data_IF_930700830749
#
_entry.id   IF_930700830749
#
_cell.length_a   1.000
_cell.length_b   1.000
_cell.length_c   1.000
_cell.angle_alpha   90.00
_cell.angle_beta   90.00
_cell.angle_gamma   90.00
#
_symmetry.space_group_name_H-M   'P 1'
#
loop_
_entity.id
_entity.type
_entity.pdbx_description
1 polymer ?
#
# COMPACT_ATOMS: atom_id res chain seq x y z
N UNK A 1 7.13 11.43 7.09
CA UNK A 1 8.31 9.85 7.67
C UNK A 1 8.97 9.59 6.47
N UNK A 2 8.66 9.73 5.32
CA UNK A 2 9.15 9.38 4.21
C UNK A 2 10.70 10.16 3.69
N UNK A 3 10.47 11.79 4.63
CA UNK A 3 11.71 12.60 4.50
C UNK A 3 12.56 11.61 5.14
N UNK A 4 12.03 11.59 6.34
CA UNK A 4 13.23 10.92 7.60
C UNK A 4 14.06 9.79 7.18
N UNK A 5 12.99 8.56 6.59
CA UNK A 5 13.99 7.31 5.31
C UNK A 5 14.86 7.84 4.75
N UNK A 6 14.71 9.14 4.03
CA UNK A 6 15.76 9.74 3.01
C UNK A 6 17.01 10.57 3.61
N UNK A 7 16.75 11.17 4.58
CA UNK A 7 17.67 11.34 5.01
C UNK A 7 18.63 10.38 5.60
N UNK A 8 18.43 9.42 6.09
CA UNK A 8 18.92 8.05 6.88
C UNK A 8 19.65 7.29 5.85
N UNK A 9 18.94 7.39 4.67
CA UNK A 9 19.71 6.46 3.44
C UNK A 9 20.45 7.53 3.01
N UNK A 10 20.46 9.08 2.64
CA UNK A 10 21.99 9.87 2.47
C UNK A 10 22.86 9.59 3.86
N UNK A 11 22.33 9.74 4.33
CA UNK A 11 23.58 9.67 5.48
C UNK A 11 24.37 8.55 5.80
N UNK A 12 23.62 7.54 5.87
CA UNK A 12 24.49 6.10 6.09
C UNK A 12 24.64 5.41 4.56
N UNK A 13 24.44 5.45 3.38
CA UNK A 13 24.21 4.65 2.42
C UNK A 13 25.64 4.28 1.91
N UNK A 14 26.76 5.20 1.94
CA UNK A 14 28.06 5.21 1.79
C UNK A 14 28.45 4.19 2.74
N UNK A 15 28.21 3.93 3.75
CA UNK A 15 28.04 2.73 4.76
C UNK A 15 27.51 1.10 4.45
N UNK A 16 26.77 1.75 3.31
CA UNK A 16 26.21 0.26 3.08
C UNK A 16 24.57 0.07 3.85
N UNK A 17 24.15 1.41 3.84
CA UNK A 17 23.10 0.94 5.22
C UNK A 17 21.92 1.45 4.12
N UNK A 18 20.98 0.41 3.97
CA UNK A 18 19.44 1.18 3.38
C UNK A 18 18.75 1.45 4.14
N UNK A 19 17.41 2.35 3.67
CA UNK A 19 16.23 2.56 4.51
C UNK A 19 15.47 2.96 3.50
N UNK A 20 14.43 2.17 3.88
CA UNK A 20 12.76 2.83 2.81
C UNK A 20 11.71 2.33 4.10
N UNK A 21 10.90 3.21 3.61
CA UNK A 21 9.28 3.65 4.38
C UNK A 21 8.53 2.58 3.46
N UNK A 22 7.76 1.50 3.69
CA UNK A 22 6.44 0.95 3.77
C UNK A 22 5.05 1.96 4.23
N UNK A 23 4.08 2.46 3.31
CA UNK A 23 2.69 2.83 3.62
C UNK A 23 1.86 2.13 3.55
N UNK A 24 1.76 1.36 3.95
CA UNK A 24 0.15 0.38 4.58
C UNK A 24 -1.16 1.24 3.93
N UNK A 25 -1.75 0.57 3.15
CA UNK A 25 -3.35 0.70 3.11
C UNK A 25 -4.15 -0.16 4.85
N UNK A 26 -5.14 0.05 4.07
CA UNK A 26 -6.48 -0.33 5.46
C UNK A 26 -5.70 -2.39 5.62
N UNK A 27 -5.25 -2.76 6.77
CA UNK A 27 -4.92 -4.32 6.75
C UNK A 27 -5.79 -4.52 8.07
N UNK A 28 -6.38 -6.16 7.75
CA UNK A 28 -7.30 -6.98 8.05
C UNK A 28 -6.46 -7.30 9.44
N UNK A 29 -6.80 -6.77 10.48
CA UNK A 29 -6.07 -7.21 11.75
C UNK A 29 -6.90 -7.09 12.75
N UNK A 30 -6.91 -8.04 14.00
CA UNK A 30 -7.71 -8.12 14.92
C UNK A 30 -8.27 -6.37 15.42
N UNK A 31 -7.57 -5.36 15.56
CA UNK A 31 -7.79 -4.25 15.91
C UNK A 31 -8.81 -3.76 15.02
N UNK A 32 -8.07 -3.97 13.76
CA UNK A 32 -8.89 -2.83 12.18
C UNK A 32 -10.41 -3.43 12.29
N UNK A 33 -10.48 -4.84 12.61
CA UNK A 33 -12.18 -5.64 12.69
C UNK A 33 -13.11 -5.01 13.94
N UNK A 34 -12.49 -4.48 14.90
CA UNK A 34 -13.52 -3.95 15.87
C UNK A 34 -14.01 -2.58 15.20
N UNK A 35 -13.60 -2.05 13.87
CA UNK A 35 -14.10 -0.41 13.59
C UNK A 35 -16.02 -1.22 12.65
N UNK A 36 -16.01 -2.19 12.76
CA UNK A 36 -17.58 -3.23 12.09
C UNK A 36 -17.18 -3.21 10.57
N UNK A 37 -18.64 -4.18 10.28
CA UNK A 37 -18.49 -4.80 8.91
C UNK A 37 -18.73 -3.22 7.69
N UNK A 38 -19.46 -2.16 8.33
CA UNK A 38 -19.86 -0.97 7.53
C UNK A 38 -18.56 -0.48 6.71
N UNK A 39 -17.67 -0.32 7.88
CA UNK A 39 -16.14 0.39 7.50
C UNK A 39 -15.62 -0.78 6.51
N UNK A 40 -15.38 -2.16 6.84
CA UNK A 40 -14.63 -2.58 6.16
C UNK A 40 -15.08 -2.90 4.86
N UNK A 41 -16.52 -2.65 4.64
CA UNK A 41 -17.30 -3.03 2.76
C UNK A 41 -16.73 -1.47 2.50
N UNK A 42 -16.82 -0.54 2.93
CA UNK A 42 -16.34 0.72 2.37
C UNK A 42 -14.97 0.73 2.09
N UNK A 43 -13.79 0.59 2.80
CA UNK A 43 -12.59 0.06 2.37
C UNK A 43 -12.39 -0.56 1.25
N UNK A 44 -13.20 -1.71 1.35
CA UNK A 44 -12.92 -3.00 0.52
C UNK A 44 -13.29 -2.51 -0.99
N UNK A 45 -14.35 -1.20 -1.26
CA UNK A 45 -14.97 -0.71 -2.18
C UNK A 45 -14.22 -0.14 -3.25
N UNK A 46 -13.06 0.71 -1.97
CA UNK A 46 -12.17 1.77 -2.50
C UNK A 46 -11.08 0.84 -2.59
N UNK A 47 -10.93 -0.45 -2.60
CA UNK A 47 -9.25 -0.96 -3.48
C UNK A 47 -9.98 -1.48 -4.27
N UNK A 48 -8.43 -0.62 -5.52
CA UNK A 48 -8.72 -1.26 -6.71
C UNK A 48 -8.51 -2.66 -6.74
N UNK A 49 -7.64 -3.35 -5.94
CA UNK A 49 -7.65 -4.86 -5.85
C UNK A 49 -8.84 -5.99 -5.02
N UNK A 50 -9.61 -6.74 -5.56
CA UNK A 50 -10.65 -7.18 -4.91
C UNK A 50 -10.91 -7.65 -3.20
N UNK A 51 -9.59 -7.74 -2.35
CA UNK A 51 -9.24 -7.42 -1.12
C UNK A 51 -8.76 -7.10 -0.67
N UNK A 52 -8.73 -6.57 0.79
CA UNK A 52 -7.94 -5.81 2.05
C UNK A 52 -6.71 -6.54 2.38
N UNK A 53 -5.82 -5.73 2.65
CA UNK A 53 -4.25 -6.30 3.47
C UNK A 53 -4.65 -7.38 4.01
N UNK A 54 -3.57 -7.69 4.62
CA UNK A 54 -3.36 -8.81 5.77
C UNK A 54 -1.76 -8.35 5.61
N UNK A 55 -1.62 -8.81 7.11
CA UNK A 55 -0.43 -8.27 7.77
C UNK A 55 0.64 -9.21 7.26
N UNK A 56 0.50 -10.33 6.50
CA UNK A 56 1.67 -10.85 5.51
C UNK A 56 1.97 -10.32 4.24
N UNK A 57 1.00 -9.78 3.83
CA UNK A 57 1.61 -8.55 2.68
C UNK A 57 2.33 -7.56 3.10
N UNK A 58 2.46 -7.26 4.40
CA UNK A 58 2.98 -5.81 4.75
C UNK A 58 4.74 -6.70 5.32
N UNK A 59 4.47 -7.81 5.88
CA UNK A 59 5.18 -8.31 5.84
C UNK A 59 6.31 -8.93 4.87
N UNK A 60 5.47 -9.88 3.62
CA UNK A 60 6.54 -10.01 2.69
C UNK A 60 7.09 -8.85 2.11
N UNK A 61 6.44 -7.32 1.64
CA UNK A 61 7.36 -5.87 1.28
C UNK A 61 8.09 -5.74 2.20
N UNK A 62 8.28 -6.02 3.05
CA UNK A 62 8.99 -5.67 4.39
C UNK A 62 10.43 -6.97 3.98
N UNK A 63 10.35 -7.96 3.68
CA UNK A 63 11.25 -8.99 3.64
C UNK A 63 11.75 -8.84 2.58
N UNK A 64 10.96 -7.83 1.00
CA UNK A 64 12.01 -7.74 -0.03
C UNK A 64 12.81 -6.85 -0.10
N UNK A 65 12.41 -5.75 0.86
CA UNK A 65 13.07 -4.60 0.85
C UNK A 65 13.92 -4.77 2.34
N UNK A 66 14.24 -6.00 3.18
CA UNK A 66 15.48 -6.11 3.67
C UNK A 66 16.37 -7.13 3.07
N UNK A 67 15.66 -7.68 2.15
CA UNK A 67 16.80 -8.79 0.97
C UNK A 67 17.99 -8.42 0.15
N UNK A 68 18.46 -9.08 -0.63
CA UNK A 68 19.69 -8.25 -1.47
C UNK A 68 18.94 -8.79 -3.16
N UNK A 69 17.28 -9.35 -2.97
CA UNK A 69 17.01 -8.26 -4.37
C UNK A 69 16.67 -6.68 -4.29
N UNK A 70 16.75 -5.95 -3.24
CA UNK A 70 16.37 -5.00 -2.75
C UNK A 70 17.94 -3.70 -2.84
N UNK A 71 18.82 -4.96 -2.99
CA UNK A 71 20.03 -4.08 -2.68
C UNK A 71 20.22 -2.57 -3.59
N UNK A 72 19.92 -2.31 -4.27
CA UNK A 72 20.08 -1.13 -5.20
C UNK A 72 18.61 -0.15 -4.70
N UNK A 73 17.67 -0.39 -3.58
CA UNK A 73 16.56 0.50 -3.17
C UNK A 73 16.69 0.85 -2.02
N UNK A 74 16.77 2.09 -2.13
CA UNK A 74 16.75 3.00 -0.90
C UNK A 74 16.50 4.68 -1.17
N UNK A 75 15.86 4.98 0.14
CA UNK A 75 15.22 6.00 0.23
C UNK A 75 13.52 6.11 -0.37
N UNK A 76 12.94 5.23 -0.61
CA UNK A 76 12.02 4.83 -1.28
C UNK A 76 10.79 4.89 -0.36
N UNK A 77 9.67 5.32 -1.22
CA UNK A 77 8.43 5.22 -0.35
C UNK A 77 7.38 3.84 -0.77
N UNK A 78 7.11 2.62 -0.19
CA UNK A 78 6.53 2.08 -1.20
C UNK A 78 5.06 2.04 -0.21
N UNK A 79 3.93 2.42 -1.11
CA UNK A 79 2.67 2.00 -0.95
C UNK A 79 2.61 0.33 -1.17
N UNK A 80 2.00 0.05 0.03
CA UNK A 80 1.40 -1.52 -0.21
C UNK A 80 0.13 -1.42 0.74
N UNK A 81 -1.02 -0.64 -0.07
CA UNK A 81 -1.99 -0.59 -0.05
C UNK A 81 -2.97 -0.66 -1.12
N UNK A 82 -3.03 -1.92 -1.75
CA UNK A 82 -3.92 -2.33 -2.43
C UNK A 82 -4.27 -1.42 -3.96
N UNK A 83 -3.87 -0.37 -4.10
CA UNK A 83 -4.33 0.45 -4.73
C UNK A 83 -4.97 1.90 -4.12
N UNK A 84 -5.23 2.31 -2.87
CA UNK A 84 -6.13 2.81 -2.44
C UNK A 84 -6.17 4.58 -2.46
N UNK A 85 -4.63 4.69 -2.53
CA UNK A 85 -4.32 5.94 -2.82
C UNK A 85 -4.03 6.78 -4.16
N UNK A 86 -4.40 5.67 -5.42
CA UNK A 86 -4.13 5.66 -6.85
C UNK A 86 -4.82 6.69 -7.79
N UNK A 87 -6.86 6.53 -6.81
CA UNK A 87 -7.52 7.23 -7.60
C UNK A 87 -8.52 7.88 -6.49
N UNK A 88 -9.19 8.63 -7.27
CA UNK A 88 -10.25 9.60 -6.70
C UNK A 88 -11.20 8.99 -6.23
N UNK A 89 -11.45 9.48 -4.82
CA UNK A 89 -12.34 8.33 -4.07
C UNK A 89 -14.06 8.33 -4.49
N UNK A 90 -14.54 9.06 -5.53
CA UNK A 90 -15.51 9.19 -6.32
C UNK A 90 -15.18 7.63 -6.85
N UNK A 91 -14.40 7.03 -7.55
CA UNK A 91 -13.99 5.86 -8.66
C UNK A 91 -14.95 4.94 -8.20
N UNK A 92 -14.81 4.22 -6.66
CA UNK A 92 -15.59 3.33 -6.09
C UNK A 92 -17.41 3.50 -6.66
N UNK A 93 -17.61 4.44 -6.23
CA UNK A 93 -18.98 5.04 -6.70
C UNK A 93 -19.28 4.54 -8.20
N UNK A 94 -18.23 4.95 -9.16
CA UNK A 94 -18.52 4.97 -10.23
C UNK A 94 -18.28 3.80 -10.36
N UNK A 95 -17.61 2.45 -10.35
CA UNK A 95 -17.94 1.42 -10.65
C UNK A 95 -18.96 0.51 -9.68
N UNK A 96 -19.27 1.43 -9.04
CA UNK A 96 -20.88 0.33 -8.97
C UNK A 96 -22.12 1.37 -9.72
N UNK A 97 -21.91 2.48 -10.30
CA UNK A 97 -23.14 2.76 -11.36
C UNK A 97 -23.10 1.72 -12.50
N UNK A 98 -21.47 1.18 -12.74
CA UNK A 98 -20.93 0.48 -14.26
C UNK A 98 -21.17 -0.83 -13.74
N UNK A 99 -21.81 -1.47 -12.78
CA UNK A 99 -21.73 -2.60 -12.89
C UNK A 99 -20.14 -3.45 -12.91
N UNK A 100 -19.12 -2.65 -12.07
CA UNK A 100 -17.45 -3.39 -12.05
C UNK A 100 -17.31 -3.17 -13.35
N UNK A 101 -17.91 -2.23 -14.43
CA UNK A 101 -16.63 -2.48 -15.55
C UNK A 101 -15.98 -1.31 -15.62
N UNK A 102 -14.42 -0.92 -15.76
CA UNK A 102 -13.92 -0.02 -15.58
C UNK A 102 -14.60 0.86 -17.10
N UNK A 103 -14.24 2.15 -16.43
CA UNK A 103 -14.88 3.35 -17.48
C UNK A 103 -14.11 3.79 -18.58
N UNK A 104 -12.91 3.41 -18.49
CA UNK A 104 -11.73 3.25 -19.54
C UNK A 104 -11.18 1.72 -19.76
N UNK A 105 -11.72 1.14 -21.06
CA UNK A 105 -11.10 0.04 -21.82
C UNK A 105 -9.75 0.48 -22.09
N UNK A 106 -8.76 0.07 -21.01
CA UNK A 106 -7.80 0.19 -21.61
C UNK A 106 -7.36 -0.99 -22.79
N UNK A 107 -7.07 -0.42 -24.27
CA UNK A 107 -6.75 -1.72 -25.00
C UNK A 107 -5.82 -2.44 -24.69
#
# INVERSE_FOLDING_TARGET
MHSLSQSIATAYGKRGIRCNTIAPGFIDTPTTRNMGDRFFQMTLDNNVLPYLGRPDDIAQAALFLLSDAARYITGQLLAVDGGQTIHLPVVADMWRMTAGKPLIETA
#
